data_IF_344088263717
#
_entry.id   IF_344088263717
#
_cell.length_a   1.000
_cell.length_b   1.000
_cell.length_c   1.000
_cell.angle_alpha   90.00
_cell.angle_beta   90.00
_cell.angle_gamma   90.00
#
_symmetry.space_group_name_H-M   'P 1'
#
loop_
_entity.id
_entity.type
_entity.pdbx_description
1 polymer ?
#
# COMPACT_ATOMS: atom_id res chain seq x y z
N UNK A 1 -5.03 -40.35 -8.92
CA UNK A 1 -4.59 -40.38 -7.49
C UNK A 1 -4.44 -38.65 -6.59
N UNK A 2 -4.55 -38.61 -5.60
CA UNK A 2 -5.17 -37.45 -4.83
C UNK A 2 -4.23 -36.75 -4.66
N UNK A 3 -4.27 -35.21 -4.85
CA UNK A 3 -3.37 -34.31 -4.30
C UNK A 3 -3.22 -34.38 -2.72
N UNK A 4 -1.98 -34.16 -2.32
CA UNK A 4 -1.19 -34.23 -0.82
C UNK A 4 -1.34 -32.55 -1.05
N UNK A 5 -2.64 -32.20 0.28
CA UNK A 5 -2.16 -30.88 0.72
C UNK A 5 -1.00 -30.64 1.75
N UNK A 6 0.13 -29.42 1.33
CA UNK A 6 1.17 -29.21 2.73
C UNK A 6 0.46 -28.54 3.34
N UNK A 7 0.25 -29.17 4.86
CA UNK A 7 -0.14 -28.18 5.98
C UNK A 7 0.80 -27.50 6.24
N UNK A 8 0.66 -26.77 6.79
CA UNK A 8 1.64 -25.80 7.93
C UNK A 8 1.81 -24.10 8.55
N UNK A 9 0.75 -23.47 8.71
CA UNK A 9 1.17 -22.31 9.35
C UNK A 9 1.03 -22.28 10.98
N UNK A 10 1.64 -22.28 12.10
CA UNK A 10 2.06 -21.96 12.82
C UNK A 10 1.24 -21.06 13.44
N UNK A 11 0.08 -21.80 14.90
CA UNK A 11 -0.23 -21.13 15.97
C UNK A 11 0.85 -19.74 16.17
N UNK A 12 0.21 -18.52 16.51
CA UNK A 12 0.83 -17.25 16.87
C UNK A 12 -0.54 -17.04 18.24
N UNK A 13 -0.02 -16.35 18.97
CA UNK A 13 -0.39 -16.00 20.68
C UNK A 13 -1.41 -14.74 19.86
N UNK A 14 -2.67 -15.03 20.52
CA UNK A 14 -3.30 -13.63 21.29
C UNK A 14 -3.72 -12.47 20.60
N UNK A 15 -3.62 -11.97 19.53
CA UNK A 15 -3.13 -11.03 18.29
C UNK A 15 -4.72 -11.25 17.49
N UNK A 16 -5.42 -10.60 17.38
CA UNK A 16 -6.00 -10.53 16.15
C UNK A 16 -5.46 -10.37 15.24
N UNK A 17 -5.39 -11.76 14.17
CA UNK A 17 -5.03 -11.82 12.66
C UNK A 17 -6.03 -11.09 11.96
N UNK A 18 -4.65 -10.31 11.22
CA UNK A 18 -5.99 -9.76 10.03
C UNK A 18 -6.34 -10.88 9.32
N UNK A 19 -7.35 -10.97 8.87
CA UNK A 19 -8.74 -11.78 8.01
C UNK A 19 -8.56 -11.44 6.38
N UNK A 20 -8.48 -12.35 5.68
CA UNK A 20 -7.87 -12.11 4.45
C UNK A 20 -9.20 -12.63 4.04
N UNK A 21 -9.63 -11.42 2.84
CA UNK A 21 -11.10 -11.54 1.78
C UNK A 21 -10.80 -11.40 0.68
N UNK A 22 -10.66 -13.04 -0.24
CA UNK A 22 -10.87 -12.78 -1.61
C UNK A 22 -11.41 -12.00 -2.66
N UNK A 23 -11.06 -11.31 -3.54
CA UNK A 23 -11.94 -10.83 -4.27
C UNK A 23 -11.74 -11.33 -6.10
N UNK A 24 -12.48 -12.04 -6.32
CA UNK A 24 -12.88 -12.83 -7.54
C UNK A 24 -13.18 -12.10 -8.88
N UNK A 25 -12.31 -11.54 -9.50
CA UNK A 25 -12.25 -10.62 -10.61
C UNK A 25 -11.42 -10.85 -11.95
N UNK A 26 -11.44 -12.48 -12.01
CA UNK A 26 -10.45 -13.27 -13.30
C UNK A 26 -8.74 -12.83 -12.78
N UNK A 27 -8.02 -12.43 -13.79
CA UNK A 27 -7.21 -11.82 -14.03
C UNK A 27 -6.62 -10.98 -13.13
N UNK A 28 -7.27 -10.22 -12.29
CA UNK A 28 -7.84 -8.99 -11.63
C UNK A 28 -7.83 -9.16 -10.45
N UNK A 29 -7.85 -10.27 -9.72
CA UNK A 29 -8.24 -10.61 -8.39
C UNK A 29 -7.12 -10.52 -7.41
N UNK A 30 -7.52 -9.79 -6.31
CA UNK A 30 -6.80 -9.76 -5.21
C UNK A 30 -7.18 -9.90 -4.13
N UNK A 31 -6.42 -9.90 -2.63
CA UNK A 31 -7.26 -9.89 -1.61
C UNK A 31 -6.93 -8.82 -0.68
N UNK A 32 -8.40 -8.45 -0.10
CA UNK A 32 -8.64 -7.56 1.25
C UNK A 32 -8.23 -7.78 2.41
N UNK A 33 -7.03 -7.04 3.29
CA UNK A 33 -6.42 -7.50 4.50
C UNK A 33 -7.41 -6.44 5.39
N UNK A 34 -7.82 -7.58 6.41
CA UNK A 34 -8.72 -6.72 7.76
C UNK A 34 -8.49 -7.06 8.77
N UNK A 35 -8.26 -5.28 9.03
CA UNK A 35 -7.32 -6.04 10.69
C UNK A 35 -6.80 -4.96 11.36
N UNK A 36 -6.37 -4.79 12.80
CA UNK A 36 -5.57 -3.43 13.64
C UNK A 36 -3.97 -3.79 13.29
N UNK A 37 -3.30 -2.88 13.07
CA UNK A 37 -2.41 -2.42 12.64
C UNK A 37 -1.54 -3.02 11.41
N UNK A 38 -2.39 -2.62 10.71
CA UNK A 38 -1.71 -2.82 9.24
C UNK A 38 -1.32 -1.97 8.68
N UNK A 39 -1.89 -0.64 9.14
CA UNK A 39 -0.95 0.12 8.75
C UNK A 39 0.76 0.34 8.97
N UNK A 40 1.11 0.05 9.67
CA UNK A 40 2.47 -0.50 10.06
C UNK A 40 3.14 -1.88 9.33
N UNK A 41 2.13 -1.96 8.64
CA UNK A 41 2.92 -3.74 8.03
C UNK A 41 2.79 -3.10 6.48
N UNK A 42 2.21 -2.29 6.16
CA UNK A 42 2.34 -1.40 4.99
C UNK A 42 3.30 -2.00 3.85
N UNK A 43 4.63 -1.51 4.47
CA UNK A 43 5.50 -1.95 3.68
C UNK A 43 5.60 -3.62 3.53
N UNK A 44 5.45 -4.62 3.95
CA UNK A 44 5.77 -6.44 4.34
C UNK A 44 4.56 -6.41 3.12
N UNK A 45 3.20 -6.17 3.95
CA UNK A 45 2.07 -6.08 2.33
C UNK A 45 2.52 -6.31 1.12
N UNK A 46 2.98 -4.44 0.54
CA UNK A 46 3.09 -4.49 -0.43
C UNK A 46 4.20 -4.95 -1.25
N UNK A 47 5.47 -5.56 -0.35
CA UNK A 47 6.63 -5.84 -0.85
C UNK A 47 5.84 -7.59 -1.24
N UNK A 48 5.09 -7.98 -0.42
CA UNK A 48 4.76 -9.49 -0.75
C UNK A 48 3.65 -9.55 -1.69
N UNK A 49 3.39 -7.97 -2.31
CA UNK A 49 2.10 -8.75 -3.13
C UNK A 49 2.73 -7.96 -4.57
N UNK A 50 3.46 -6.92 -4.82
CA UNK A 50 4.23 -6.18 -5.68
C UNK A 50 5.30 -6.36 -6.49
N UNK A 51 5.99 -7.27 -5.22
CA UNK A 51 7.72 -6.91 -4.44
C UNK A 51 8.22 -5.53 -4.15
N UNK A 52 9.62 -5.92 -4.45
CA UNK A 52 10.60 -4.23 -3.69
C UNK A 52 10.26 -3.67 -4.60
N UNK A 53 9.40 -2.25 -4.65
CA UNK A 53 8.86 -1.17 -5.61
C UNK A 53 9.13 -0.02 -4.57
N UNK A 54 9.67 1.62 -5.57
CA UNK A 54 9.57 2.65 -4.77
C UNK A 54 7.70 3.17 -4.68
N UNK A 55 7.34 3.45 -3.33
CA UNK A 55 6.61 4.29 -2.58
C UNK A 55 6.08 5.54 -2.63
N UNK A 56 5.24 6.26 -3.49
CA UNK A 56 4.52 7.47 -3.04
C UNK A 56 3.00 7.42 -2.54
N UNK A 57 2.74 8.20 -1.88
CA UNK A 57 1.87 8.34 -1.01
C UNK A 57 0.79 9.60 -1.43
N UNK A 58 -0.75 9.16 -1.76
CA UNK A 58 -1.10 10.36 -1.93
C UNK A 58 -2.54 10.14 -1.10
N UNK A 59 -2.79 10.84 -0.31
CA UNK A 59 -3.81 11.21 0.71
C UNK A 59 -4.67 12.60 0.63
N UNK A 60 -5.75 13.13 1.52
CA UNK A 60 -6.17 14.26 1.98
C UNK A 60 -5.62 14.21 3.41
N UNK A 61 -6.15 15.77 3.69
CA UNK A 61 -5.42 16.50 4.71
C UNK A 61 -5.82 15.44 5.85
N UNK A 62 -7.51 15.43 5.80
CA UNK A 62 -7.84 14.77 6.83
C UNK A 62 -7.52 12.93 7.33
N UNK A 63 -7.15 12.85 6.12
CA UNK A 63 -6.44 11.08 6.56
C UNK A 63 -4.92 11.26 7.02
N UNK A 64 -4.02 11.98 6.38
CA UNK A 64 -3.02 12.50 5.98
C UNK A 64 -2.84 13.07 8.17
N UNK A 65 -4.06 13.65 8.64
CA UNK A 65 -3.87 13.88 9.96
C UNK A 65 -3.61 12.95 10.68
N UNK A 66 -4.21 11.59 10.28
CA UNK A 66 -4.50 10.72 11.59
C UNK A 66 -3.76 9.26 11.27
N UNK A 67 -3.16 9.02 9.94
CA UNK A 67 -2.44 7.75 9.56
C UNK A 67 -1.30 7.85 8.35
N UNK A 68 -0.68 9.25 7.78
CA UNK A 68 0.00 9.95 7.42
C UNK A 68 1.33 9.13 7.53
N UNK A 69 2.22 9.44 9.22
CA UNK A 69 2.87 9.76 9.46
C UNK A 69 3.28 8.04 9.91
N UNK A 70 2.34 7.28 9.89
CA UNK A 70 2.31 5.94 10.15
C UNK A 70 2.84 5.03 9.43
N UNK A 71 2.27 5.79 8.17
CA UNK A 71 2.82 5.28 6.59
C UNK A 71 3.99 5.20 6.61
N UNK A 72 3.93 6.56 6.39
CA UNK A 72 5.48 6.89 5.74
C UNK A 72 6.56 6.41 7.00
N UNK A 73 6.50 6.17 8.13
CA UNK A 73 7.64 5.69 8.86
C UNK A 73 7.75 4.31 8.86
N UNK A 74 6.47 3.41 8.38
CA UNK A 74 6.84 2.04 7.50
C UNK A 74 7.51 1.92 6.75
N UNK A 75 7.31 2.44 5.22
CA UNK A 75 7.96 2.42 4.23
C UNK A 75 9.46 3.39 4.61
N UNK A 76 9.69 3.95 5.03
CA UNK A 76 10.55 4.71 5.44
C UNK A 76 11.97 4.03 5.79
N UNK A 77 11.51 2.98 6.73
CA UNK A 77 12.36 1.93 7.35
C UNK A 77 12.91 0.38 6.79
N UNK A 78 12.12 0.53 5.86
CA UNK A 78 12.81 -0.55 4.22
C UNK A 78 13.42 0.34 3.01
N UNK A 79 13.50 1.50 3.18
CA UNK A 79 14.06 2.97 2.26
C UNK A 79 13.12 2.17 0.90
N UNK A 80 11.66 2.54 0.74
CA UNK A 80 10.72 2.79 -0.27
C UNK A 80 10.07 4.08 -0.28
N UNK A 81 9.91 4.62 0.85
CA UNK A 81 9.07 6.01 0.68
C UNK A 81 9.86 7.05 -0.53
N UNK A 82 8.78 7.29 -1.72
CA UNK A 82 9.62 8.14 -2.54
C UNK A 82 9.01 9.40 -2.61
N UNK A 83 7.75 9.85 -1.41
CA UNK A 83 7.20 11.15 -1.12
C UNK A 83 6.00 10.68 -1.03
N UNK A 84 5.03 12.32 -0.42
CA UNK A 84 3.64 12.10 0.16
C UNK A 84 3.45 13.23 -0.21
N UNK A 85 1.96 13.16 -1.55
CA UNK A 85 0.93 14.40 -1.86
C UNK A 85 -0.03 14.57 -1.26
N UNK A 86 -0.32 15.20 -0.33
CA UNK A 86 -2.04 15.59 0.87
C UNK A 86 -2.22 16.51 -0.39
N UNK A 87 -3.39 16.49 -0.57
CA UNK A 87 -4.94 17.09 -1.51
C UNK A 87 -5.62 17.88 -0.10
N UNK A 88 -6.30 19.18 -0.62
CA UNK A 88 -7.38 19.68 -0.19
C UNK A 88 -8.50 18.18 0.32
N UNK A 89 -9.24 18.24 1.40
CA UNK A 89 -10.31 17.00 1.45
C UNK A 89 -11.36 17.32 0.71
N UNK A 90 -12.46 16.65 0.83
CA UNK A 90 -13.69 16.79 -0.05
C UNK A 90 -13.82 16.21 -1.96
N UNK A 91 -14.97 16.00 -1.97
CA UNK A 91 -15.48 15.62 -3.37
C UNK A 91 -14.73 16.22 -4.48
N UNK A 92 -14.83 18.21 -4.52
CA UNK A 92 -14.24 18.91 -5.20
C UNK A 92 -12.69 18.73 -6.00
N UNK A 93 -12.30 17.84 -4.70
CA UNK A 93 -10.71 17.47 -5.15
C UNK A 93 -10.84 16.35 -6.57
N UNK A 94 -11.79 15.61 -6.77
CA UNK A 94 -11.84 14.45 -7.44
C UNK A 94 -12.21 15.51 -8.99
N UNK A 95 -11.55 16.36 -9.10
CA UNK A 95 -11.74 17.00 -10.80
C UNK A 95 -10.47 16.74 -11.65
N UNK A 96 -10.48 16.65 -13.07
CA UNK A 96 -9.27 16.57 -14.06
C UNK A 96 -8.20 17.80 -13.88
N UNK A 97 -8.69 18.72 -13.55
CA UNK A 97 -7.46 19.69 -13.37
C UNK A 97 -6.89 19.60 -11.69
N UNK A 98 -7.17 18.73 -10.97
CA UNK A 98 -6.55 17.99 -9.49
C UNK A 98 -5.94 17.02 -9.93
N UNK A 99 -6.55 15.93 -11.10
CA UNK A 99 -5.58 14.87 -11.72
C UNK A 99 -4.40 15.49 -11.93
N UNK A 100 -4.45 16.36 -13.25
CA UNK A 100 -3.26 16.95 -13.86
C UNK A 100 -2.04 17.30 -12.96
N UNK A 101 -2.23 18.26 -11.85
CA UNK A 101 -1.25 18.74 -10.98
C UNK A 101 -0.83 17.49 -10.16
N UNK A 102 -1.92 16.74 -9.79
CA UNK A 102 -1.20 15.35 -9.25
C UNK A 102 -0.34 14.79 -9.69
N UNK A 103 -0.44 14.51 -11.66
CA UNK A 103 0.17 13.86 -12.38
C UNK A 103 1.96 14.18 -12.62
N UNK A 104 1.77 16.06 -12.29
CA UNK A 104 3.02 16.41 -12.43
C UNK A 104 3.67 16.06 -11.22
N UNK A 105 3.23 16.23 -9.72
CA UNK A 105 3.90 16.06 -8.98
C UNK A 105 4.24 14.41 -8.43
N UNK A 106 3.87 13.95 -9.15
CA UNK A 106 3.99 12.10 -9.09
C UNK A 106 5.58 11.82 -10.08
N UNK A 107 5.75 12.80 -10.99
CA UNK A 107 6.57 12.82 -12.05
C UNK A 107 7.69 13.29 -11.33
N UNK A 108 7.53 14.26 -10.87
CA UNK A 108 8.92 15.17 -9.73
C UNK A 108 9.05 14.20 -8.86
N UNK A 109 8.47 13.48 -8.33
CA UNK A 109 9.07 12.48 -7.10
C UNK A 109 10.02 11.51 -8.39
N UNK A 110 9.94 11.50 -9.98
CA UNK A 110 10.45 10.16 -10.23
C UNK A 110 9.84 8.58 -10.14
N UNK A 111 8.43 9.04 -10.03
CA UNK A 111 7.85 7.29 -10.06
C UNK A 111 7.59 7.24 -11.65
N UNK A 112 7.84 6.07 -11.75
CA UNK A 112 7.51 5.18 -13.67
C UNK A 112 6.55 4.35 -13.05
N UNK A 113 6.18 3.99 -14.34
CA UNK A 113 5.55 2.53 -14.44
C UNK A 113 6.61 1.47 -14.04
N UNK A 114 5.54 0.38 -13.38
CA UNK A 114 6.80 -0.57 -13.04
C UNK A 114 7.86 0.14 -11.93
N UNK A 115 7.99 0.85 -10.97
CA UNK A 115 8.95 1.55 -10.17
C UNK A 115 9.37 0.31 -9.18
N UNK A 116 10.45 -0.25 -9.79
CA UNK A 116 11.25 -1.54 -8.86
C UNK A 116 12.58 -0.23 -8.05
N UNK A 117 12.05 -1.33 -6.62
CA UNK A 117 13.29 -0.41 -6.13
C UNK A 117 14.55 -0.90 -6.46
N UNK A 118 15.55 -0.44 -6.64
CA UNK A 118 16.95 -0.79 -7.02
C UNK A 118 17.59 -0.42 -5.66
N UNK A 119 18.05 -1.76 -5.55
CA UNK A 119 18.90 -1.47 -4.44
C UNK A 119 20.07 -0.89 -4.21
N UNK A 120 20.22 0.06 -3.38
CA UNK A 120 21.57 0.54 -2.41
C UNK A 120 21.93 -0.51 -1.63
#
# INVERSE_FOLDING_TARGET
MAMSPHDQNGRSKGGIEARRIPVPLGERSYEVHVGPGLLQQAADLIEATLGSCRCGIVTDENVAAHHLAKVESGLAKVGVHAGSIVLPAGEATKSFTQLDLLCQQLLEMGLKRGNQATGQ
#
